data_IF_839169208661
#
_entry.id   IF_839169208661
#
_cell.length_a   1.000
_cell.length_b   1.000
_cell.length_c   1.000
_cell.angle_alpha   90.00
_cell.angle_beta   90.00
_cell.angle_gamma   90.00
#
_symmetry.space_group_name_H-M   'P 1'
#
loop_
_entity.id
_entity.type
_entity.pdbx_description
1 polymer ?
#
# COMPACT_ATOMS: atom_id res chain seq x y z
N UNK A 1 13.09 17.25 -19.34
CA UNK A 1 12.23 15.92 -19.58
C UNK A 1 12.64 15.35 -18.21
N UNK A 2 11.59 14.63 -17.38
CA UNK A 2 12.09 13.34 -16.85
C UNK A 2 12.57 12.49 -17.24
N UNK A 3 13.39 11.41 -16.99
CA UNK A 3 13.95 10.31 -17.63
C UNK A 3 13.64 8.79 -16.57
N UNK A 4 13.21 8.06 -16.60
CA UNK A 4 12.70 6.81 -15.80
C UNK A 4 13.14 5.68 -16.82
N UNK A 5 13.96 5.58 -17.80
CA UNK A 5 14.39 4.81 -18.17
C UNK A 5 15.06 3.66 -17.75
N UNK A 6 14.83 2.08 -17.55
CA UNK A 6 15.22 1.48 -16.99
C UNK A 6 14.43 1.04 -15.79
N UNK A 7 13.58 1.92 -14.81
CA UNK A 7 13.09 1.74 -13.72
C UNK A 7 11.73 1.15 -13.77
N UNK A 8 11.43 0.41 -12.41
CA UNK A 8 10.72 -0.59 -12.40
C UNK A 8 9.02 0.44 -11.64
N UNK A 9 8.02 0.44 -11.96
CA UNK A 9 6.90 1.12 -11.58
C UNK A 9 5.74 -0.02 -11.46
N UNK A 10 5.51 -0.27 -10.14
CA UNK A 10 4.12 -0.72 -9.71
C UNK A 10 3.29 0.36 -9.65
N UNK A 11 1.48 0.16 -9.88
CA UNK A 11 1.03 0.82 -10.07
C UNK A 11 -0.26 0.64 -9.86
N UNK A 12 -0.92 0.48 -8.03
CA UNK A 12 -1.89 0.12 -7.53
C UNK A 12 -3.59 1.08 -7.67
N UNK A 13 -4.15 0.43 -7.92
CA UNK A 13 -5.76 1.52 -7.63
C UNK A 13 -6.13 1.97 -9.14
N UNK A 14 -5.86 1.77 -10.45
CA UNK A 14 -6.64 1.76 -11.48
C UNK A 14 -8.01 1.01 -11.64
N UNK A 15 -8.91 2.07 -11.67
CA UNK A 15 -10.28 1.68 -11.48
C UNK A 15 -11.08 1.72 -12.83
N UNK A 16 -10.41 3.09 -13.84
CA UNK A 16 -11.24 3.18 -14.92
C UNK A 16 -10.26 4.75 -15.37
N UNK A 17 -10.49 4.86 -16.48
CA UNK A 17 -9.78 5.86 -17.35
C UNK A 17 -10.04 7.44 -16.35
N UNK A 18 -10.59 7.19 -15.83
CA UNK A 18 -10.65 8.92 -14.74
C UNK A 18 -9.95 8.68 -13.76
N UNK A 19 -9.41 7.35 -13.04
CA UNK A 19 -8.20 7.50 -11.78
C UNK A 19 -7.12 8.34 -12.13
N UNK A 20 -6.75 8.97 -10.85
CA UNK A 20 -5.32 9.03 -10.33
C UNK A 20 -4.17 8.34 -11.11
N UNK A 21 -4.24 7.49 -10.53
CA UNK A 21 -3.73 5.90 -10.63
C UNK A 21 -3.18 5.44 -12.28
N UNK A 22 -4.11 6.02 -13.34
CA UNK A 22 -4.22 5.69 -14.69
C UNK A 22 -3.51 7.40 -14.77
N UNK A 23 -3.57 8.09 -14.74
CA UNK A 23 -2.92 9.44 -15.08
C UNK A 23 -1.24 9.39 -14.86
N UNK A 24 -0.98 8.93 -13.46
CA UNK A 24 0.48 8.72 -13.30
C UNK A 24 1.09 7.39 -13.42
N UNK A 25 0.26 6.46 -14.52
CA UNK A 25 1.01 4.93 -14.79
C UNK A 25 0.94 6.09 -16.37
N UNK A 26 0.64 6.77 -17.50
CA UNK A 26 0.74 6.96 -18.33
C UNK A 26 1.81 8.23 -18.64
N UNK A 27 1.80 9.29 -17.24
CA UNK A 27 3.38 9.86 -17.35
C UNK A 27 4.58 9.07 -16.91
N UNK A 28 4.43 8.13 -16.01
CA UNK A 28 5.80 6.99 -15.78
C UNK A 28 6.14 6.65 -17.22
N UNK A 29 4.80 5.73 -17.79
CA UNK A 29 5.31 5.28 -19.56
C UNK A 29 5.93 6.01 -20.38
N UNK A 30 5.16 7.38 -20.36
CA UNK A 30 6.20 8.31 -21.23
C UNK A 30 7.82 8.78 -21.18
N UNK A 31 7.50 8.26 -19.63
CA UNK A 31 9.13 8.75 -19.13
C UNK A 31 10.11 7.99 -19.13
N UNK A 32 9.16 6.70 -19.79
CA UNK A 32 10.66 5.38 -19.98
C UNK A 32 10.38 4.70 -19.40
N UNK A 33 9.55 4.66 -17.69
CA UNK A 33 9.42 3.43 -16.67
C UNK A 33 8.57 2.07 -17.15
N UNK A 34 9.24 1.17 -16.84
CA UNK A 34 8.36 0.11 -16.68
C UNK A 34 7.64 -0.17 -15.61
N UNK A 35 6.13 -0.12 -16.80
CA UNK A 35 5.02 -0.34 -15.57
C UNK A 35 4.32 -1.61 -15.61
N UNK A 36 4.11 -2.02 -14.08
CA UNK A 36 3.29 -2.99 -13.80
C UNK A 36 2.22 -2.56 -13.30
N UNK A 37 0.83 -3.21 -13.06
CA UNK A 37 -0.37 -2.54 -12.93
C UNK A 37 -0.82 -3.94 -11.99
N UNK A 38 -1.53 -3.51 -10.76
CA UNK A 38 -2.52 -4.66 -9.93
C UNK A 38 -3.68 -4.42 -10.27
N UNK A 39 -4.75 -5.47 -10.43
CA UNK A 39 -6.19 -5.16 -9.92
C UNK A 39 -6.38 -6.37 -8.86
N UNK A 40 -8.11 -5.71 -8.22
CA UNK A 40 -8.54 -6.75 -7.59
C UNK A 40 -9.27 -7.95 -8.68
N UNK A 41 -9.06 -9.29 -7.85
CA UNK A 41 -9.59 -10.09 -8.80
C UNK A 41 -11.09 -10.42 -8.24
N UNK A 42 -11.94 -9.77 -9.13
CA UNK A 42 -13.20 -9.82 -8.41
C UNK A 42 -14.01 -10.37 -9.68
N UNK A 43 -14.85 -9.32 -10.68
CA UNK A 43 -15.34 -9.89 -11.90
C UNK A 43 -14.49 -10.07 -12.95
N UNK A 44 -14.59 -11.08 -13.83
CA UNK A 44 -13.96 -11.00 -14.83
C UNK A 44 -13.97 -9.66 -15.50
N UNK A 45 -15.52 -9.68 -16.04
CA UNK A 45 -15.94 -8.27 -17.03
C UNK A 45 -14.71 -7.50 -16.44
N UNK A 46 -14.75 -6.68 -15.23
CA UNK A 46 -14.06 -5.41 -15.06
C UNK A 46 -12.66 -5.82 -15.07
N UNK A 47 -12.17 -7.21 -14.78
CA UNK A 47 -10.46 -7.07 -14.99
C UNK A 47 -10.17 -6.95 -16.74
N UNK A 48 -11.26 -7.40 -17.48
CA UNK A 48 -10.94 -7.46 -19.26
C UNK A 48 -11.09 -6.11 -19.54
N UNK A 49 -11.99 -4.98 -18.91
CA UNK A 49 -11.43 -4.10 -19.19
C UNK A 49 -10.69 -3.15 -18.61
N UNK A 50 -10.37 -3.53 -17.20
CA UNK A 50 -9.12 -3.15 -17.23
C UNK A 50 -8.15 -3.19 -18.00
N UNK A 51 -7.64 -4.79 -18.64
CA UNK A 51 -6.33 -5.16 -19.18
C UNK A 51 -6.78 -4.35 -20.41
N UNK A 52 -7.78 -4.28 -20.71
CA UNK A 52 -7.88 -3.35 -22.25
C UNK A 52 -7.64 -1.89 -22.21
N UNK A 53 -8.03 -1.11 -20.88
CA UNK A 53 -7.43 0.03 -20.60
C UNK A 53 -6.16 0.24 -20.49
N UNK A 54 -5.51 -0.48 -19.54
CA UNK A 54 -3.84 -0.34 -19.50
C UNK A 54 -3.01 -0.89 -20.77
N UNK A 55 -4.00 -1.73 -21.89
CA UNK A 55 -2.59 -1.81 -22.81
C UNK A 55 -2.05 -0.48 -23.56
N UNK A 56 -2.55 0.63 -23.41
CA UNK A 56 -1.39 1.77 -23.77
C UNK A 56 -0.36 1.85 -23.67
N UNK A 57 -0.03 1.59 -22.40
CA UNK A 57 0.95 1.99 -21.61
C UNK A 57 1.87 0.13 -21.19
N UNK A 58 1.85 -0.34 -22.20
CA UNK A 58 2.39 -2.06 -22.47
C UNK A 58 2.77 -2.64 -21.05
N UNK A 59 1.77 -2.47 -20.23
CA UNK A 59 2.06 -3.33 -18.31
C UNK A 59 3.18 -4.55 -18.67
N UNK A 60 4.26 -4.53 -18.20
CA UNK A 60 4.86 -5.83 -18.32
C UNK A 60 4.50 -6.70 -17.22
N UNK A 61 3.44 -6.19 -16.30
CA UNK A 61 3.25 -6.91 -15.43
C UNK A 61 1.52 -6.70 -15.19
N UNK A 62 0.63 -7.85 -15.41
CA UNK A 62 -0.86 -7.50 -15.04
C UNK A 62 -1.13 -7.94 -13.61
N UNK A 63 -0.96 -8.15 -12.60
CA UNK A 63 -0.91 -9.09 -11.68
C UNK A 63 -2.75 -8.72 -10.40
N UNK A 64 -3.07 -9.87 -10.04
CA UNK A 64 -4.17 -9.97 -9.29
C UNK A 64 -3.28 -9.84 -7.66
N UNK A 65 -4.26 -9.02 -7.20
CA UNK A 65 -4.01 -8.30 -5.62
C UNK A 65 -5.05 -7.67 -5.10
N UNK A 66 -5.55 -8.39 -3.96
CA UNK A 66 -6.27 -8.03 -2.96
C UNK A 66 -5.80 -7.61 -2.01
N UNK A 67 -5.72 -6.37 -1.56
CA UNK A 67 -4.52 -6.00 -0.42
C UNK A 67 -5.05 -5.87 1.00
N UNK A 68 -6.51 -6.56 1.18
CA UNK A 68 -6.75 -7.36 2.18
C UNK A 68 -6.04 -8.54 2.99
N UNK A 69 -5.31 -9.01 1.85
CA UNK A 69 -4.92 -10.45 2.22
C UNK A 69 -3.73 -10.74 1.93
N UNK A 70 -2.30 -10.80 2.93
CA UNK A 70 -1.03 -10.28 2.97
C UNK A 70 -0.11 -11.35 1.70
N UNK A 71 -0.80 -12.85 1.49
CA UNK A 71 -0.33 -13.54 0.83
C UNK A 71 -0.94 -13.28 -0.34
N UNK A 72 -1.63 -12.61 -0.95
CA UNK A 72 -1.69 -11.54 -2.01
C UNK A 72 -0.70 -10.85 -2.41
N UNK A 73 -0.57 -10.15 -1.45
CA UNK A 73 0.27 -9.15 -1.58
C UNK A 73 1.96 -9.51 -1.85
N UNK A 74 2.36 -10.94 -1.21
CA UNK A 74 3.16 -11.13 -1.10
C UNK A 74 3.85 -12.04 -2.32
N UNK A 75 2.42 -12.88 -2.65
CA UNK A 75 2.46 -13.50 -4.14
C UNK A 75 3.04 -11.93 -5.32
N UNK A 76 2.30 -10.96 -5.47
CA UNK A 76 2.39 -9.66 -6.18
C UNK A 76 3.69 -9.59 -6.57
N UNK A 77 4.70 -9.45 -4.73
CA UNK A 77 6.10 -9.26 -5.04
C UNK A 77 6.85 -9.83 -5.28
N UNK A 78 6.50 -11.39 -5.10
CA UNK A 78 7.60 -12.25 -5.64
C UNK A 78 7.61 -12.54 -7.12
N UNK A 79 6.92 -11.99 -7.75
CA UNK A 79 6.42 -12.04 -9.34
C UNK A 79 7.29 -10.75 -9.77
N UNK A 80 6.82 -9.70 -8.81
CA UNK A 80 7.50 -8.64 -8.93
C UNK A 80 9.21 -8.77 -9.08
N UNK A 81 9.84 -9.71 -8.33
CA UNK A 81 10.98 -9.85 -7.63
C UNK A 81 11.71 -10.52 -9.10
N UNK A 82 10.78 -11.43 -9.44
CA UNK A 82 10.74 -12.70 -10.46
C UNK A 82 11.36 -12.28 -11.65
N UNK A 83 10.49 -11.12 -12.22
CA UNK A 83 10.42 -10.23 -13.31
C UNK A 83 11.31 -9.11 -13.70
N UNK A 84 11.75 -8.06 -12.43
CA UNK A 84 12.10 -7.24 -12.80
C UNK A 84 13.85 -7.21 -11.47
N UNK A 85 13.60 -8.26 -10.45
CA UNK A 85 14.66 -8.17 -9.40
C UNK A 85 14.32 -7.01 -8.99
N UNK A 86 13.65 -6.00 -9.16
CA UNK A 86 14.17 -4.80 -8.32
C UNK A 86 12.68 -4.01 -8.46
N UNK A 87 12.17 -3.27 -7.62
CA UNK A 87 11.09 -2.26 -7.19
C UNK A 87 11.84 -0.68 -6.95
N UNK A 88 11.54 0.12 -8.51
CA UNK A 88 12.09 1.55 -8.25
C UNK A 88 10.78 2.34 -7.48
N UNK A 89 9.59 1.90 -7.91
CA UNK A 89 8.44 3.29 -7.48
C UNK A 89 7.30 2.61 -7.56
N UNK A 90 6.29 2.52 -6.24
CA UNK A 90 5.27 2.06 -6.07
C UNK A 90 4.51 2.84 -6.07
N UNK A 91 3.54 2.96 -6.47
CA UNK A 91 2.01 3.84 -6.49
C UNK A 91 1.27 3.30 -6.38
N UNK A 92 0.73 4.43 -5.04
CA UNK A 92 0.02 3.25 -4.17
C UNK A 92 -1.64 4.22 -4.35
N UNK A 93 -2.54 4.31 -5.02
CA UNK A 93 -3.93 5.20 -5.51
C UNK A 93 -4.74 4.50 -5.07
N UNK A 94 -4.81 3.37 -3.53
CA UNK A 94 -5.97 2.19 -3.11
C UNK A 94 -6.99 3.69 -2.25
N UNK A 95 -8.61 3.60 -2.63
CA UNK A 95 -9.35 4.02 -1.60
C UNK A 95 -10.35 3.24 -1.41
N UNK A 96 -11.14 2.88 -0.44
CA UNK A 96 -12.40 2.27 -0.53
C UNK A 96 -13.09 2.82 0.55
N UNK A 97 -14.70 3.00 0.78
CA UNK A 97 -15.36 2.85 1.84
C UNK A 97 -17.02 1.71 1.13
N UNK A 98 -17.69 1.44 2.04
CA UNK A 98 -18.35 0.79 1.89
C UNK A 98 -19.77 2.31 1.14
N UNK A 99 -20.70 1.51 0.04
CA UNK A 99 -21.76 1.97 -0.27
C UNK A 99 -22.61 2.91 0.94
N UNK A 100 -23.37 2.20 1.31
CA UNK A 100 -24.03 2.32 2.61
C UNK A 100 -22.98 3.52 3.84
N UNK A 101 -21.85 3.37 3.76
CA UNK A 101 -21.60 4.57 4.44
C UNK A 101 -21.41 5.91 3.98
N UNK A 102 -21.18 5.88 2.84
CA UNK A 102 -20.96 7.06 2.06
C UNK A 102 -22.37 7.28 2.10
N UNK A 103 -23.41 7.32 2.20
CA UNK A 103 -25.10 7.64 2.41
C UNK A 103 -25.77 8.21 3.45
N UNK A 104 -25.98 9.29 3.53
CA UNK A 104 -26.77 9.68 4.80
C UNK A 104 -25.82 10.80 5.61
N UNK A 105 -25.95 10.76 7.18
CA UNK A 105 -25.22 11.95 7.80
C UNK A 105 -23.68 10.80 8.27
N UNK A 106 -22.80 11.87 8.37
CA UNK A 106 -21.54 11.31 8.79
C UNK A 106 -21.45 10.56 9.90
N UNK A 107 -21.85 11.03 11.37
CA UNK A 107 -22.35 10.35 12.55
C UNK A 107 -22.94 8.89 12.22
N UNK A 108 -23.51 8.55 10.89
CA UNK A 108 -23.94 7.29 11.03
C UNK A 108 -23.05 6.28 10.82
N UNK A 109 -22.06 6.34 10.19
CA UNK A 109 -20.58 5.28 9.77
C UNK A 109 -20.59 4.50 10.61
N UNK A 110 -20.64 3.52 10.23
CA UNK A 110 -20.46 2.01 11.00
C UNK A 110 -18.98 1.64 11.70
N UNK A 111 -18.67 0.78 12.12
CA UNK A 111 -17.72 0.72 12.92
C UNK A 111 -16.79 -0.36 12.04
N UNK A 112 -17.43 -1.24 11.65
CA UNK A 112 -16.54 -1.93 10.67
C UNK A 112 -16.26 -0.93 9.23
N UNK A 113 -17.27 -0.65 8.75
CA UNK A 113 -17.12 0.18 7.71
C UNK A 113 -16.33 1.03 7.29
N UNK A 114 -16.00 2.10 8.82
CA UNK A 114 -14.69 2.75 9.12
C UNK A 114 -13.18 1.86 9.50
N UNK A 115 -13.44 0.76 10.01
CA UNK A 115 -12.38 -0.06 9.81
C UNK A 115 -11.66 -0.71 8.28
N UNK A 116 -12.89 -1.04 7.76
CA UNK A 116 -12.18 -1.29 6.15
C UNK A 116 -11.98 -0.48 5.67
N UNK A 117 -12.56 0.85 5.67
CA UNK A 117 -11.70 1.85 4.91
C UNK A 117 -10.60 2.41 5.17
N UNK A 118 -10.21 2.48 6.16
CA UNK A 118 -8.67 2.41 6.89
C UNK A 118 -8.13 1.18 6.54
N UNK A 119 -7.99 0.00 6.87
CA UNK A 119 -7.78 -1.29 6.32
C UNK A 119 -7.04 -1.27 4.63
N UNK A 120 -8.15 -0.77 4.03
CA UNK A 120 -7.48 -0.59 2.77
C UNK A 120 -7.17 0.49 1.99
N UNK A 121 -7.93 1.89 2.58
CA UNK A 121 -6.89 2.71 1.98
C UNK A 121 -5.73 3.17 2.45
N UNK A 122 -5.69 2.77 3.93
CA UNK A 122 -3.98 3.71 5.08
C UNK A 122 -2.79 2.06 5.17
N UNK A 123 -3.75 1.03 5.60
CA UNK A 123 -2.87 0.02 6.21
C UNK A 123 -2.49 -0.61 5.02
N UNK A 124 -3.18 -0.67 3.79
CA UNK A 124 -2.22 -1.55 2.82
C UNK A 124 -1.22 -1.08 2.77
N UNK A 125 -0.77 0.30 2.45
CA UNK A 125 0.39 0.95 2.06
C UNK A 125 1.36 0.17 2.64
N UNK A 126 1.39 0.21 4.06
CA UNK A 126 2.21 0.05 5.08
C UNK A 126 2.93 -1.50 4.68
N UNK A 127 1.53 -2.40 4.39
CA UNK A 127 2.29 -3.99 3.97
C UNK A 127 3.07 -3.93 2.81
N UNK A 128 2.28 -3.00 1.12
CA UNK A 128 2.82 -3.26 -0.17
C UNK A 128 4.22 -2.77 0.51
N UNK A 129 4.54 -1.63 1.59
CA UNK A 129 5.70 -1.12 1.27
C UNK A 129 6.73 -1.75 1.96
N UNK A 130 6.46 -2.91 3.05
CA UNK A 130 6.73 -3.81 4.10
C UNK A 130 7.36 -5.01 3.06
N UNK A 131 6.35 -5.20 2.01
CA UNK A 131 6.60 -6.01 0.90
C UNK A 131 7.65 -5.96 0.06
N UNK A 132 7.44 -4.71 -0.31
CA UNK A 132 8.47 -4.27 -1.36
C UNK A 132 9.95 -4.02 -1.39
N UNK A 133 10.12 -3.85 0.26
CA UNK A 133 11.51 -3.85 0.98
C UNK A 133 12.56 -5.36 0.75
N UNK A 134 13.67 -4.97 0.09
CA UNK A 134 14.42 -5.99 -0.46
C UNK A 134 14.76 -6.69 0.58
N UNK A 135 14.73 -8.01 1.13
CA UNK A 135 15.15 -8.81 1.90
C UNK A 135 16.02 -8.48 2.95
N UNK A 136 16.21 -8.18 4.30
CA UNK A 136 16.64 -7.72 5.00
C UNK A 136 17.93 -8.16 5.07
N UNK A 137 18.88 -7.51 4.21
CA UNK A 137 20.77 -7.91 4.66
C UNK A 137 21.31 -6.85 5.55
N UNK A 138 21.28 -8.20 6.57
CA UNK A 138 21.33 -7.40 8.79
C UNK A 138 22.58 -6.46 8.15
N UNK A 139 23.39 -6.11 6.99
CA UNK A 139 24.66 -5.36 6.92
C UNK A 139 24.26 -3.47 6.17
N UNK A 140 22.93 -3.41 6.04
CA UNK A 140 22.71 -2.47 5.73
C UNK A 140 21.41 -1.58 6.35
N UNK A 141 21.32 -1.59 7.61
CA UNK A 141 20.64 -0.33 8.11
C UNK A 141 20.81 1.10 7.17
N UNK A 142 20.53 1.22 6.35
CA UNK A 142 20.29 2.50 5.83
C UNK A 142 19.39 3.52 7.17
N UNK A 143 19.85 3.50 8.08
CA UNK A 143 19.00 4.83 8.79
C UNK A 143 18.95 5.58 8.05
N UNK A 144 17.44 6.25 7.99
CA UNK A 144 16.98 7.36 7.61
C UNK A 144 17.93 8.40 8.08
N UNK A 145 18.45 9.26 7.30
CA UNK A 145 19.15 10.84 7.75
C UNK A 145 18.42 11.33 8.84
N UNK A 146 19.00 11.13 10.50
CA UNK A 146 18.21 11.64 11.48
C UNK A 146 17.97 13.15 10.89
N UNK A 147 16.27 13.42 11.04
CA UNK A 147 16.23 14.77 10.88
C UNK A 147 16.49 15.51 12.23
N UNK A 148 16.71 16.12 12.57
CA UNK A 148 17.45 16.75 14.04
C UNK A 148 16.38 16.98 14.62
N UNK A 149 15.70 16.62 15.39
CA UNK A 149 15.24 16.21 16.62
C UNK A 149 14.20 14.49 16.89
N UNK A 150 14.13 13.60 15.98
CA UNK A 150 13.47 12.47 15.89
C UNK A 150 14.05 11.34 16.26
N UNK A 151 14.89 11.31 17.29
CA UNK A 151 15.65 9.76 17.48
C UNK A 151 15.18 9.04 18.92
N UNK A 152 14.59 9.73 19.33
CA UNK A 152 14.56 9.21 21.14
C UNK A 152 13.09 8.97 21.23
N UNK A 153 12.15 8.89 20.81
CA UNK A 153 10.82 8.68 21.46
C UNK A 153 10.37 7.52 20.63
N UNK A 154 10.55 7.16 19.62
CA UNK A 154 9.84 5.57 19.19
C UNK A 154 10.78 4.58 19.78
N UNK A 155 12.10 4.80 19.90
CA UNK A 155 12.82 3.19 20.83
C UNK A 155 12.64 3.23 21.99
N UNK A 156 11.57 4.13 22.99
CA UNK A 156 11.14 4.04 23.85
C UNK A 156 9.71 3.46 23.93
N UNK A 157 8.89 3.78 23.38
CA UNK A 157 7.10 3.27 22.96
C UNK A 157 7.30 1.81 22.95
N UNK A 158 8.80 1.11 22.31
CA UNK A 158 8.37 -0.06 22.29
C UNK A 158 9.01 -1.24 23.18
N UNK A 159 9.99 -0.12 24.36
CA UNK A 159 10.46 -1.12 25.42
C UNK A 159 9.35 -0.90 26.56
N UNK A 160 8.89 0.06 26.77
CA UNK A 160 8.05 0.21 28.27
C UNK A 160 6.54 -0.60 27.85
N UNK A 161 6.52 -1.52 26.46
CA UNK A 161 5.18 -2.53 26.49
C UNK A 161 5.46 -3.50 27.03
N UNK A 162 6.39 -3.82 27.92
CA UNK A 162 6.67 -4.95 28.84
C UNK A 162 6.73 -4.91 30.18
N UNK A 163 5.66 -4.30 30.70
CA UNK A 163 5.22 -4.35 32.31
C UNK A 163 4.72 -5.19 33.00
N UNK A 164 6.39 -5.82 33.15
CA UNK A 164 6.73 -6.66 34.02
C UNK A 164 6.65 -6.12 35.71
N UNK A 165 4.89 -6.62 36.42
CA UNK A 165 4.61 -6.55 37.15
C UNK A 165 3.14 -5.60 37.54
N UNK A 166 2.54 -6.41 36.97
CA UNK A 166 1.01 -6.13 38.00
C UNK A 166 0.40 -7.55 38.13
N UNK A 167 0.67 -8.05 39.30
CA UNK A 167 0.01 -9.17 40.20
C UNK A 167 -1.15 -8.44 41.14
N UNK A 168 -2.42 -8.23 40.70
CA UNK A 168 -3.08 -7.46 41.84
C UNK A 168 -3.95 -6.52 41.96
N UNK A 169 -4.86 -6.31 41.45
CA UNK A 169 -5.94 -4.87 42.21
C UNK A 169 -5.49 -3.49 42.19
N UNK A 170 -6.98 -2.86 42.05
CA UNK A 170 -6.85 -1.52 41.59
C UNK A 170 -6.33 -0.68 40.99
N UNK A 171 -6.97 -0.67 39.45
CA UNK A 171 -6.80 0.84 38.82
C UNK A 171 -7.97 1.61 38.95
N UNK A 172 -7.82 2.23 40.15
CA UNK A 172 -8.76 3.19 40.19
C UNK A 172 -8.69 4.84 39.02
N UNK A 173 -9.51 4.32 38.05
CA UNK A 173 -9.57 5.66 37.34
C UNK A 173 -9.88 7.22 38.40
N UNK A 174 -8.98 8.02 38.47
CA UNK A 174 -9.42 9.61 39.10
C UNK A 174 -9.38 10.23 37.76
N UNK A 175 -10.62 11.09 37.56
CA UNK A 175 -10.82 12.30 36.59
C UNK A 175 -10.01 13.30 36.63
N UNK A 176 -10.31 13.56 35.39
CA UNK A 176 -10.35 15.04 34.66
C UNK A 176 -10.47 14.97 33.55
#
# INVERSE_FOLDING_TARGET
>A
MLNLTGKNALVTGIANNRSIAWGIAQQLHKAGANIGVTYLPDEERRVKKLAELVEPVQPSLFLPCNVQHDAQIQATFDAVKDKWGRLDILIHCLAFANKEDLSGSFVNTSREGFAAALDISAYSLIKLCAAAQPPNDRRGQRSYPDLPGGSESNSQLQRDGNCQGCSGDECTLSRL
#
